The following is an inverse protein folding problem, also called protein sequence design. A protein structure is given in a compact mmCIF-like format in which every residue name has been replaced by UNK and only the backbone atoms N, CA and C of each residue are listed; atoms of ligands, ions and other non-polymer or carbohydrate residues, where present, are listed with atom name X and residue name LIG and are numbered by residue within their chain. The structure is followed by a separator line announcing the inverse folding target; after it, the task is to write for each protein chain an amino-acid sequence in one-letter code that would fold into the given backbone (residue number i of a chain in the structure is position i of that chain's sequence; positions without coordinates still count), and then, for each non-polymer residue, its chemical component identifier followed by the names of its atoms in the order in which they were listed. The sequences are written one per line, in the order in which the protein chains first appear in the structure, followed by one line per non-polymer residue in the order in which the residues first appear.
data_IF_005200851951
#
_entry.id   IF_005200851951
#
_cell.length_a   1.000
_cell.length_b   1.000
_cell.length_c   1.000
_cell.angle_alpha   90.00
_cell.angle_beta   90.00
_cell.angle_gamma   90.00
#
_symmetry.space_group_name_H-M   'P 1'
#
loop_
_entity.id
_entity.type
_entity.pdbx_description
1 polymer ?
#
# COMPACT_ATOMS: atom_id res chain seq x y z
N UNK A 1 14.59 -14.36 11.76
CA UNK A 1 13.49 -14.27 10.80
C UNK A 1 12.80 -13.35 10.38
N UNK A 2 12.31 -12.31 10.96
CA UNK A 2 11.18 -11.77 10.84
C UNK A 2 11.36 -10.23 9.69
N UNK A 3 12.67 -10.09 9.38
CA UNK A 3 13.23 -8.60 8.06
C UNK A 3 12.37 -9.24 7.23
N UNK A 4 12.59 -10.50 6.32
CA UNK A 4 12.78 -11.06 5.16
C UNK A 4 10.69 -10.83 4.67
N UNK A 5 10.20 -10.98 6.07
CA UNK A 5 8.57 -11.04 5.84
C UNK A 5 8.33 -9.42 5.78
N UNK A 6 8.37 -8.74 6.29
CA UNK A 6 8.64 -7.32 6.53
C UNK A 6 9.03 -6.54 5.35
N UNK A 7 10.18 -7.23 5.03
CA UNK A 7 10.24 -6.59 3.69
C UNK A 7 9.71 -6.72 2.59
N UNK A 8 9.15 -8.08 2.36
CA UNK A 8 7.99 -8.78 1.22
C UNK A 8 6.76 -7.97 1.55
N UNK A 9 6.68 -7.67 2.72
CA UNK A 9 5.38 -6.88 2.94
C UNK A 9 5.28 -5.45 2.53
N UNK A 10 6.34 -4.46 2.70
CA UNK A 10 7.05 -3.55 2.20
C UNK A 10 6.73 -3.39 0.95
N UNK A 11 7.34 -4.19 -0.15
CA UNK A 11 7.30 -4.51 -1.33
C UNK A 11 5.79 -4.74 -2.12
N UNK A 12 5.23 -5.53 -0.94
CA UNK A 12 3.74 -5.19 -1.94
C UNK A 12 3.08 -4.55 -1.55
N UNK A 13 2.96 -3.60 -0.44
CA UNK A 13 2.32 -2.30 -0.04
C UNK A 13 3.00 -1.14 -1.31
N UNK A 14 4.06 -1.10 -1.63
CA UNK A 14 5.09 -0.09 -2.79
C UNK A 14 4.38 -0.27 -3.67
N UNK A 15 4.15 -1.61 -4.32
CA UNK A 15 3.07 -2.20 -5.65
C UNK A 15 2.12 -1.59 -6.10
N UNK A 16 1.28 -2.20 -4.91
CA UNK A 16 -0.29 -1.22 -4.51
C UNK A 16 -0.43 -0.06 -4.85
N UNK A 17 0.72 0.85 -3.76
CA UNK A 17 0.50 2.37 -4.33
C UNK A 17 1.10 2.90 -5.80
N UNK A 18 2.22 2.08 -6.48
CA UNK A 18 2.80 2.24 -7.58
C UNK A 18 1.15 2.13 -8.56
N UNK A 19 0.69 1.08 -8.36
CA UNK A 19 -0.30 0.59 -9.22
C UNK A 19 -1.44 1.56 -9.09
N UNK A 20 -1.96 1.61 -7.79
CA UNK A 20 -3.04 3.24 -7.47
C UNK A 20 -2.55 4.66 -7.85
N UNK A 21 -1.70 4.93 -8.65
CA UNK A 21 -0.55 6.26 -8.67
C UNK A 21 -0.87 6.01 -10.23
N UNK A 22 -0.69 4.86 -10.88
CA UNK A 22 -0.57 5.00 -12.52
C UNK A 22 -2.01 4.46 -12.51
N UNK A 23 -3.13 3.87 -11.70
CA UNK A 23 -4.84 4.48 -12.04
C UNK A 23 -5.19 5.39 -11.91
N UNK A 24 -4.85 6.78 -11.50
CA UNK A 24 -4.91 7.84 -11.07
C UNK A 24 -4.53 8.72 -12.21
N UNK A 25 -3.36 8.15 -12.67
CA UNK A 25 -3.06 9.29 -13.87
C UNK A 25 -3.11 8.48 -15.50
N UNK A 26 -3.91 7.09 -15.37
CA UNK A 26 -4.42 6.98 -16.51
C UNK A 26 -6.18 7.27 -16.85
N UNK A 27 -6.03 6.68 -18.40
CA UNK A 27 -7.13 7.13 -18.94
C UNK A 27 -8.51 6.69 -18.53
N UNK A 28 -8.54 6.00 -17.31
CA UNK A 28 -10.02 5.34 -17.02
C UNK A 28 -11.10 6.46 -16.27
N UNK A 29 -11.94 7.26 -17.36
CA UNK A 29 -12.96 7.64 -17.00
C UNK A 29 -13.79 7.07 -15.78
N UNK A 30 -14.44 7.98 -14.57
CA UNK A 30 -15.50 7.35 -13.24
C UNK A 30 -15.43 6.88 -12.59
N UNK A 31 -16.28 5.91 -12.57
CA UNK A 31 -16.83 4.56 -11.24
C UNK A 31 -15.29 4.04 -11.54
N UNK A 32 -14.63 3.22 -12.68
CA UNK A 32 -13.52 2.64 -12.71
C UNK A 32 -12.25 3.04 -12.05
N UNK A 33 -12.32 4.11 -11.59
CA UNK A 33 -10.59 4.55 -10.89
C UNK A 33 -11.07 3.88 -9.40
N UNK A 34 -12.24 4.60 -9.21
CA UNK A 34 -12.76 4.30 -7.88
C UNK A 34 -12.68 2.92 -7.21
N UNK A 35 -13.94 2.30 -8.13
CA UNK A 35 -13.19 0.39 -7.79
C UNK A 35 -11.98 0.24 -7.76
N UNK A 36 -11.42 0.47 -8.87
CA UNK A 36 -9.89 -0.16 -9.08
C UNK A 36 -9.01 0.41 -7.54
N UNK A 37 -9.09 1.63 -7.60
CA UNK A 37 -8.16 2.32 -6.00
C UNK A 37 -8.56 1.62 -4.57
N UNK A 38 -10.11 1.31 -4.48
CA UNK A 38 -10.61 1.17 -3.46
C UNK A 38 -10.30 -0.79 -3.35
N UNK A 39 -9.92 -1.19 -4.61
CA UNK A 39 -9.79 -2.62 -4.48
C UNK A 39 -7.95 -2.36 -3.84
N UNK A 40 -7.68 -1.38 -4.46
CA UNK A 40 -5.92 -1.34 -3.99
C UNK A 40 -5.88 -1.23 -2.75
N UNK A 41 -6.37 -0.40 -1.92
CA UNK A 41 -6.63 0.22 -0.63
C UNK A 41 -7.07 -0.86 0.33
N UNK A 42 -7.65 -1.69 0.22
CA UNK A 42 -7.94 -2.86 0.59
C UNK A 42 -6.86 -3.95 1.11
N UNK A 43 -6.11 -4.16 -0.55
CA UNK A 43 -5.16 -4.87 -0.10
C UNK A 43 -3.83 -4.18 0.71
N UNK A 44 -4.08 -3.07 0.45
CA UNK A 44 -3.13 -2.02 1.76
C UNK A 44 -3.29 -2.45 2.89
N UNK A 45 -4.58 -2.24 3.39
CA UNK A 45 -5.04 -2.53 4.75
C UNK A 45 -4.53 -3.91 5.44
N UNK A 46 -4.98 -5.09 4.49
CA UNK A 46 -4.66 -6.10 4.85
C UNK A 46 -3.09 -6.35 4.99
N UNK A 47 -1.95 -5.86 4.53
CA UNK A 47 -0.62 -5.77 4.22
C UNK A 47 -0.27 -5.37 5.59
N UNK A 48 -1.42 -3.85 5.77
CA UNK A 48 -0.42 -2.73 7.08
C UNK A 48 -1.13 -4.04 8.07
N UNK A 49 -2.19 -4.45 8.39
CA UNK A 49 -2.46 -5.16 9.54
C UNK A 49 -1.08 -6.08 9.92
N UNK A 50 -1.07 -7.23 8.77
CA UNK A 50 0.54 -8.58 9.01
C UNK A 50 1.39 -7.57 9.58
N UNK A 51 1.69 -6.42 8.86
CA UNK A 51 3.30 -5.60 9.23
C UNK A 51 2.96 -5.22 9.91
N UNK A 52 2.30 -4.91 10.79
CA UNK A 52 1.49 -4.35 12.57
C UNK A 52 1.86 -5.46 13.29
N UNK A 53 1.16 -6.85 12.95
CA UNK A 53 1.87 -7.92 13.68
C UNK A 53 3.21 -8.23 14.32
N UNK A 54 4.30 -8.03 12.68
CA UNK A 54 5.28 -7.88 12.57
C UNK A 54 5.98 -6.93 13.61
N UNK A 55 5.88 -5.92 13.67
CA UNK A 55 6.85 -4.84 13.90
C UNK A 55 5.81 -3.98 14.78
N UNK A 56 4.60 -4.19 14.98
CA UNK A 56 4.00 -3.18 15.63
C UNK A 56 3.31 -2.43 14.47
N UNK A 57 2.40 -1.58 15.57
CA UNK A 57 1.47 -0.80 15.15
C UNK A 57 1.90 0.29 14.34
N UNK A 58 2.83 0.90 15.39
CA UNK A 58 3.58 2.24 15.29
C UNK A 58 4.87 2.21 13.99
N UNK A 59 5.57 0.90 13.96
CA UNK A 59 6.46 0.92 12.59
C UNK A 59 5.68 0.85 11.46
N UNK A 60 4.72 -0.07 11.61
CA UNK A 60 3.26 -0.25 10.45
C UNK A 60 3.17 0.81 10.06
N UNK A 61 2.47 1.69 10.74
CA UNK A 61 1.25 2.72 10.13
C UNK A 61 3.01 4.05 9.62
N UNK A 62 3.90 3.78 10.24
CA UNK A 62 5.13 5.06 10.10
C UNK A 62 5.67 4.49 8.81
N UNK A 63 5.81 3.10 8.31
CA UNK A 63 6.27 2.47 6.87
C UNK A 63 5.16 2.92 5.98
N UNK A 64 3.63 2.39 6.59
CA UNK A 64 2.98 3.27 5.51
C UNK A 64 2.61 4.93 5.48
N UNK A 65 2.92 5.50 5.74
CA UNK A 65 2.74 7.20 5.82
C UNK A 65 4.16 7.26 4.95
N UNK A 66 5.40 6.83 4.77
CA UNK A 66 6.54 6.98 4.06
C UNK A 66 6.15 6.64 3.06
N UNK A 67 5.55 5.62 2.68
CA UNK A 67 5.55 4.38 1.16
C UNK A 67 4.61 5.34 0.71
N UNK A 68 3.10 5.74 1.53
CA UNK A 68 2.63 6.90 0.74
C UNK A 68 2.60 8.47 0.23
N UNK A 69 3.63 8.77 1.58
CA UNK A 69 4.02 10.29 0.97
C UNK A 69 4.67 9.85 -0.19
N UNK A 70 6.10 8.95 -0.33
CA UNK A 70 7.09 8.96 -1.50
C UNK A 70 6.30 8.45 -2.95
N UNK A 71 5.25 7.95 -2.84
CA UNK A 71 4.28 7.53 -4.31
C UNK A 71 3.74 8.13 -4.43
N UNK A 72 2.67 8.53 -3.61
CA UNK A 72 1.43 9.33 -3.73
C UNK A 72 1.56 10.72 -4.12
N UNK A 73 2.39 11.56 -2.66
CA UNK A 73 2.41 12.74 -2.43
C UNK A 73 3.40 13.09 -3.83
#
# INVERSE_FOLDING_TARGET
MGQSEVARLRRQIEDEYQAMKLGLSGFSWGTAKHDFIQARMRRVDLYHEQLARQVGEKEATSTIYDLYTQIIG
#
